data_IF_226848338358
#
_entry.id   IF_226848338358
#
_cell.length_a   1.000
_cell.length_b   1.000
_cell.length_c   1.000
_cell.angle_alpha   90.00
_cell.angle_beta   90.00
_cell.angle_gamma   90.00
#
_symmetry.space_group_name_H-M   'P 1'
#
loop_
_entity.id
_entity.type
_entity.pdbx_description
1 polymer ?
#
# COMPACT_ATOMS: atom_id res chain seq x y z
N UNK A 1 -23.67 -8.56 12.82
CA UNK A 1 -22.21 -8.79 13.26
C UNK A 1 -21.47 -7.56 12.40
N UNK A 2 -21.01 -6.56 12.88
CA UNK A 2 -19.98 -5.41 12.75
C UNK A 2 -18.72 -5.30 12.94
N UNK A 3 -17.95 -6.50 13.07
CA UNK A 3 -17.03 -7.28 14.06
C UNK A 3 -15.33 -7.17 12.70
N UNK A 4 -15.71 -7.15 11.40
CA UNK A 4 -14.18 -6.98 10.72
C UNK A 4 -13.59 -5.96 9.64
N UNK A 5 -14.07 -5.25 9.79
CA UNK A 5 -14.00 -4.26 8.56
C UNK A 5 -12.57 -3.45 8.85
N UNK A 6 -11.85 -4.13 9.75
CA UNK A 6 -10.45 -3.46 9.74
C UNK A 6 -8.98 -4.28 8.91
N UNK A 7 -9.18 -5.92 9.11
CA UNK A 7 -8.45 -5.99 8.89
C UNK A 7 -8.42 -7.64 8.10
N UNK A 8 -8.48 -7.14 6.73
CA UNK A 8 -8.88 -8.17 5.65
C UNK A 8 -8.71 -7.61 4.07
N UNK A 9 -8.69 -6.20 3.78
CA UNK A 9 -8.23 -5.69 2.70
C UNK A 9 -6.70 -5.23 2.77
N UNK A 10 -6.04 -5.27 3.74
CA UNK A 10 -4.45 -5.41 3.77
C UNK A 10 -3.89 -7.15 3.23
N UNK A 11 -4.55 -7.81 2.70
CA UNK A 11 -4.30 -9.15 2.70
C UNK A 11 -3.78 -9.11 0.90
N UNK A 12 -2.42 -9.52 0.81
CA UNK A 12 -2.04 -9.18 -0.36
C UNK A 12 -2.68 -9.37 -1.73
N UNK A 13 -3.23 -10.73 -1.61
CA UNK A 13 -3.74 -11.03 -3.02
C UNK A 13 -5.12 -10.06 -3.05
N UNK A 14 -5.74 -9.97 -2.37
CA UNK A 14 -7.04 -8.67 -1.92
C UNK A 14 -6.47 -7.34 -2.51
N UNK A 15 -5.20 -6.96 -2.53
CA UNK A 15 -4.03 -5.68 -2.61
C UNK A 15 -4.21 -5.78 -4.39
N UNK A 16 -3.31 -6.98 -5.04
CA UNK A 16 -2.66 -7.17 -6.35
C UNK A 16 -4.14 -7.33 -6.94
N UNK A 17 -5.29 -8.01 -6.67
CA UNK A 17 -6.56 -8.07 -7.28
C UNK A 17 -7.16 -6.52 -7.63
N UNK A 18 -7.09 -5.94 -6.23
CA UNK A 18 -7.12 -4.36 -6.61
C UNK A 18 -6.59 -3.42 -7.67
N UNK A 19 -5.48 -3.92 -7.30
CA UNK A 19 -4.33 -3.41 -8.52
C UNK A 19 -4.73 -3.38 -10.10
N UNK A 20 -4.94 -5.13 -9.72
CA UNK A 20 -5.58 -5.61 -11.56
C UNK A 20 -6.29 -4.92 -12.06
N UNK A 21 -7.61 -5.00 -11.24
CA UNK A 21 -9.03 -4.39 -11.68
C UNK A 21 -8.84 -3.34 -12.57
N UNK A 22 -7.88 -1.83 -11.41
CA UNK A 22 -7.63 -1.01 -11.82
C UNK A 22 -6.58 -0.79 -13.05
N UNK A 23 -5.98 -1.54 -12.73
CA UNK A 23 -5.27 -1.58 -14.40
C UNK A 23 -6.13 -1.61 -15.39
N UNK A 24 -6.87 -2.42 -15.35
CA UNK A 24 -8.37 -2.39 -16.34
C UNK A 24 -8.71 -1.77 -16.57
N UNK A 25 -8.79 -0.42 -16.09
CA UNK A 25 -9.44 0.47 -16.06
C UNK A 25 -11.25 0.71 -14.95
N UNK A 26 -10.75 -0.07 -14.60
CA UNK A 26 -12.12 0.11 -13.85
C UNK A 26 -12.14 0.88 -12.43
N UNK A 27 -13.00 1.73 -12.02
CA UNK A 27 -13.50 2.97 -11.54
C UNK A 27 -13.39 2.60 -9.79
N UNK A 28 -13.37 3.06 -9.03
CA UNK A 28 -12.87 2.44 -7.73
C UNK A 28 -14.12 2.48 -7.27
N UNK A 29 -15.21 3.41 -7.57
CA UNK A 29 -16.46 2.74 -6.90
C UNK A 29 -17.13 1.41 -7.97
N UNK A 30 -16.74 0.73 -8.74
CA UNK A 30 -16.93 -0.44 -9.30
C UNK A 30 -16.33 -1.46 -9.15
N UNK A 31 -14.94 -1.34 -8.75
CA UNK A 31 -13.78 -2.68 -7.77
C UNK A 31 -14.36 -2.51 -5.97
N UNK A 32 -14.79 -1.23 -5.60
CA UNK A 32 -15.49 -1.50 -4.52
C UNK A 32 -16.91 -2.27 -4.12
N UNK A 33 -18.08 -1.63 -5.21
CA UNK A 33 -18.63 -2.58 -5.41
C UNK A 33 -18.90 -4.31 -5.91
N UNK A 34 -17.36 -4.65 -6.47
CA UNK A 34 -17.34 -5.92 -6.83
C UNK A 34 -16.52 -6.83 -5.59
N UNK A 35 -16.07 -6.29 -5.10
CA UNK A 35 -14.79 -6.81 -3.88
C UNK A 35 -15.69 -6.69 -2.33
N UNK A 36 -16.67 -5.65 -2.46
CA UNK A 36 -17.68 -5.61 -0.70
C UNK A 36 -16.28 -4.63 -0.06
N UNK A 37 -16.11 -3.99 -0.82
CA UNK A 37 -15.23 -2.40 0.06
C UNK A 37 -15.69 -1.24 -0.10
N UNK A 38 -15.36 -0.37 0.84
CA UNK A 38 -15.49 0.96 0.43
C UNK A 38 -14.76 1.70 -0.52
N UNK A 39 -15.64 2.51 -1.41
CA UNK A 39 -14.41 3.28 -2.54
C UNK A 39 -13.10 3.83 -2.14
N UNK A 40 -13.34 4.56 -1.04
CA UNK A 40 -12.15 4.98 -0.27
C UNK A 40 -11.50 4.21 0.23
N UNK A 41 -11.29 3.29 0.80
CA UNK A 41 -10.89 2.24 0.61
C UNK A 41 -9.61 1.43 -0.38
N UNK A 42 -10.33 1.03 -1.46
CA UNK A 42 -9.93 1.00 -2.84
C UNK A 42 -8.65 2.00 -2.87
N UNK A 43 -8.90 3.39 -2.74
CA UNK A 43 -8.36 4.87 -3.31
C UNK A 43 -7.09 4.61 -2.10
N UNK A 44 -7.79 4.23 -0.88
CA UNK A 44 -6.24 4.30 -0.02
C UNK A 44 -5.56 3.05 -0.37
N UNK A 45 -5.69 1.86 -0.63
CA UNK A 45 -4.91 0.70 -1.15
C UNK A 45 -4.30 0.72 -2.49
N UNK A 46 -4.73 1.43 -3.66
CA UNK A 46 -3.57 2.25 -4.57
C UNK A 46 -3.19 2.98 -4.28
N UNK A 47 -3.06 3.89 -3.64
CA UNK A 47 -2.06 4.79 -2.85
C UNK A 47 -1.08 4.07 -2.60
N UNK A 48 -1.42 3.05 -1.46
CA UNK A 48 -0.73 2.59 -0.64
C UNK A 48 0.60 1.76 -1.68
N UNK A 49 -0.08 1.06 -2.91
CA UNK A 49 0.50 0.20 -4.12
C UNK A 49 1.08 0.95 -4.82
N UNK A 50 0.73 2.07 -5.07
CA UNK A 50 1.53 3.01 -6.02
C UNK A 50 3.06 3.25 -5.44
N UNK A 51 3.37 3.35 -4.49
CA UNK A 51 4.68 3.72 -3.82
C UNK A 51 5.63 2.94 -3.83
N UNK A 52 5.15 1.39 -3.46
CA UNK A 52 6.22 0.43 -3.77
C UNK A 52 6.26 -0.91 -4.64
N UNK A 53 4.68 -0.85 -5.50
CA UNK A 53 4.23 -1.75 -6.33
C UNK A 53 4.42 -3.10 -5.82
N UNK A 54 4.52 -3.51 -4.45
CA UNK A 54 4.29 -4.75 -3.71
C UNK A 54 3.18 -4.52 -3.00
N UNK A 55 2.37 -5.71 -3.30
CA UNK A 55 1.04 -5.85 -2.80
C UNK A 55 1.43 -6.44 -0.98
N UNK A 56 2.86 -6.92 -0.66
CA UNK A 56 3.05 -7.33 0.37
C UNK A 56 3.45 -6.21 1.37
N UNK A 57 3.79 -4.79 0.88
CA UNK A 57 4.54 -3.74 1.30
C UNK A 57 3.82 -3.33 2.34
N UNK A 58 4.98 -3.30 3.39
CA UNK A 58 4.33 -2.97 5.10
C UNK A 58 4.53 -1.49 5.46
N UNK A 59 3.81 -0.86 5.71
CA UNK A 59 4.53 0.49 6.07
C UNK A 59 5.65 0.85 7.24
N UNK A 60 7.01 0.85 7.71
CA UNK A 60 7.37 0.73 8.44
C UNK A 60 7.18 1.11 9.85
N UNK A 61 7.64 1.01 10.94
CA UNK A 61 6.54 1.24 12.24
C UNK A 61 7.70 2.63 12.60
N UNK A 62 7.25 3.78 12.85
CA UNK A 62 7.84 4.67 13.38
C UNK A 62 8.50 4.53 14.57
N UNK A 63 10.05 5.03 14.54
CA UNK A 63 10.64 5.09 15.76
C UNK A 63 11.73 4.10 15.67
N UNK A 64 11.10 2.49 14.83
CA UNK A 64 12.27 1.44 14.39
C UNK A 64 13.87 2.28 13.36
N UNK A 65 14.75 1.86 13.67
CA UNK A 65 16.09 1.73 12.80
C UNK A 65 15.78 1.01 11.44
N UNK A 66 15.65 1.84 10.49
CA UNK A 66 15.07 1.54 9.35
C UNK A 66 16.33 1.18 8.76
N UNK A 67 16.77 0.75 7.38
CA UNK A 67 17.87 0.77 6.16
C UNK A 67 17.58 1.96 5.97
N UNK A 68 18.66 2.62 5.70
CA UNK A 68 19.34 4.18 5.16
C UNK A 68 18.79 3.53 3.45
N UNK A 69 18.38 4.42 2.43
CA UNK A 69 18.35 4.44 1.11
C UNK A 69 19.82 5.15 0.76
N UNK A 70 20.20 4.91 -0.11
CA UNK A 70 21.48 4.94 -1.05
C UNK A 70 21.95 6.17 -1.11
N UNK A 71 20.69 7.26 -1.31
CA UNK A 71 21.21 8.45 -1.07
C UNK A 71 21.44 8.74 0.42
N UNK A 72 20.78 8.54 1.55
CA UNK A 72 20.85 8.80 2.79
C UNK A 72 22.29 8.31 3.25
N UNK A 73 23.04 7.13 3.08
CA UNK A 73 23.92 6.84 3.05
C UNK A 73 25.07 7.52 2.60
N UNK A 74 25.22 8.47 1.44
CA UNK A 74 25.72 9.56 0.66
C UNK A 74 26.03 10.84 1.45
N UNK A 75 24.65 11.25 2.19
CA UNK A 75 25.00 12.30 2.68
C UNK A 75 25.29 11.78 4.10
N UNK A 76 25.35 10.65 4.59
CA UNK A 76 25.75 10.49 6.15
C UNK A 76 27.21 10.50 5.52
N UNK A 77 27.77 10.20 4.70
CA UNK A 77 29.40 10.08 4.18
C UNK A 77 29.76 11.12 4.06
N UNK A 78 29.25 11.77 3.54
CA UNK A 78 29.42 13.44 2.94
C UNK A 78 29.96 13.97 4.42
N UNK A 79 29.20 13.93 5.03
CA UNK A 79 29.04 14.53 7.26
C UNK A 79 29.89 14.41 7.69
N UNK A 80 30.56 13.21 7.45
CA UNK A 80 31.73 12.19 8.29
C UNK A 80 33.01 12.36 7.71
N UNK A 81 33.37 13.16 6.52
CA UNK A 81 34.36 13.53 5.82
C UNK A 81 35.09 14.81 6.19
#
# INVERSE_FOLDING_TARGET
MKFLYIMVYTFPPKVACIAELHSSGMSYRAIGSRIDIDQSTVGHVLKRFSKSEDPYYVKPRSGHPQKLDECQVRVGAQMLA
#
